data_IF_026149188288
#
_entry.id   IF_026149188288
#
_cell.length_a   1.000
_cell.length_b   1.000
_cell.length_c   1.000
_cell.angle_alpha   90.00
_cell.angle_beta   90.00
_cell.angle_gamma   90.00
#
_symmetry.space_group_name_H-M   'P 1'
#
loop_
_entity.id
_entity.type
_entity.pdbx_description
1 polymer ?
#
# COMPACT_ATOMS: atom_id res chain seq x y z
N UNK A 1 -5.40 -9.64 -6.15
CA UNK A 1 -3.91 -9.60 -6.62
C UNK A 1 -3.42 -10.38 -5.54
N UNK A 2 -1.81 -11.06 -5.25
CA UNK A 2 -1.42 -11.86 -4.15
C UNK A 2 -0.42 -11.02 -4.02
N UNK A 3 -0.22 -11.20 -2.55
CA UNK A 3 0.78 -10.12 -1.39
C UNK A 3 1.89 -10.99 -1.17
N UNK A 4 2.70 -10.71 -0.84
CA UNK A 4 4.02 -11.18 -0.94
C UNK A 4 4.78 -11.08 0.08
N UNK A 5 4.68 -9.92 1.30
CA UNK A 5 5.05 -9.22 2.18
C UNK A 5 4.03 -8.08 3.00
N UNK A 6 4.12 -7.55 4.21
CA UNK A 6 3.29 -6.97 4.15
C UNK A 6 3.50 -6.39 5.82
N UNK A 7 4.63 -5.33 5.49
CA UNK A 7 4.89 -4.38 6.82
C UNK A 7 3.87 -2.76 6.95
N UNK A 8 3.83 -3.16 8.59
CA UNK A 8 2.90 -1.85 9.00
C UNK A 8 3.89 -1.43 10.04
N UNK A 9 3.96 0.17 9.98
CA UNK A 9 4.75 0.75 11.06
C UNK A 9 3.63 2.00 11.58
N UNK A 10 3.29 2.34 12.74
CA UNK A 10 2.61 2.89 13.22
C UNK A 10 3.34 4.06 14.37
N UNK A 11 3.59 5.03 14.39
CA UNK A 11 4.21 5.96 15.61
C UNK A 11 3.00 6.58 16.63
N UNK A 12 3.51 6.02 17.83
CA UNK A 12 2.41 7.34 18.59
C UNK A 12 2.07 8.62 18.45
N UNK A 13 1.26 9.13 18.28
CA UNK A 13 0.93 10.53 17.51
C UNK A 13 1.19 10.81 16.02
N UNK A 14 1.35 9.43 15.28
CA UNK A 14 0.89 9.88 13.74
C UNK A 14 -0.60 9.23 13.72
N UNK A 15 -1.66 9.90 13.13
CA UNK A 15 -3.05 9.27 12.48
C UNK A 15 -2.69 8.78 11.61
N UNK A 16 -1.66 8.54 10.88
CA UNK A 16 -1.92 7.41 9.88
C UNK A 16 -0.48 6.35 9.48
N UNK A 17 -0.61 5.07 9.44
CA UNK A 17 0.62 4.33 9.17
C UNK A 17 0.31 4.40 8.10
N UNK A 18 2.08 3.88 7.66
CA UNK A 18 2.31 3.29 6.28
C UNK A 18 2.65 1.59 6.34
N UNK A 19 1.98 1.19 5.01
CA UNK A 19 2.29 0.21 4.11
C UNK A 19 2.73 -0.19 2.84
N UNK A 20 4.12 -0.86 3.06
CA UNK A 20 4.70 -1.55 2.37
C UNK A 20 4.14 -2.34 1.53
N UNK A 21 3.76 -2.68 0.37
CA UNK A 21 3.76 -3.66 -0.67
C UNK A 21 4.57 -4.47 -1.63
N UNK A 22 5.65 -5.02 -1.46
CA UNK A 22 5.88 -5.52 -2.97
C UNK A 22 5.43 -6.73 -3.52
N UNK A 23 5.13 -6.58 -5.13
CA UNK A 23 4.13 -7.38 -5.57
C UNK A 23 4.90 -7.40 -7.00
N UNK A 24 4.38 -8.42 -7.63
CA UNK A 24 4.81 -8.67 -9.16
C UNK A 24 4.94 -7.81 -10.13
N UNK A 25 5.78 -6.90 -10.98
CA UNK A 25 6.11 -6.16 -11.89
C UNK A 25 4.38 -5.81 -12.26
N UNK A 26 3.48 -6.78 -12.78
CA UNK A 26 2.86 -6.82 -13.99
C UNK A 26 1.06 -6.34 -13.02
N UNK A 27 1.28 -6.46 -11.85
CA UNK A 27 0.65 -6.68 -10.05
C UNK A 27 0.36 -4.46 -10.27
N UNK A 28 1.41 -3.64 -10.14
CA UNK A 28 1.70 -2.69 -9.85
C UNK A 28 0.27 -1.53 -10.33
N UNK A 29 0.10 -1.65 -11.87
CA UNK A 29 -0.71 -0.69 -11.91
C UNK A 29 -2.26 -0.97 -11.53
N UNK A 30 -2.48 -2.69 -11.56
CA UNK A 30 -4.04 -2.67 -10.94
C UNK A 30 -4.32 -2.54 -9.61
N UNK A 31 -2.79 -2.66 -8.65
CA UNK A 31 -2.71 -2.52 -7.20
C UNK A 31 -3.22 -1.21 -6.85
N UNK A 32 -2.48 -0.35 -7.83
CA UNK A 32 -2.26 1.12 -7.53
C UNK A 32 -3.66 1.91 -7.72
N UNK A 33 -4.16 1.53 -8.93
CA UNK A 33 -5.71 2.15 -9.30
C UNK A 33 -6.57 1.76 -7.98
N UNK A 34 -6.92 0.05 -7.37
CA UNK A 34 -7.71 -0.26 -6.46
C UNK A 34 -7.46 -0.21 -5.54
N UNK A 35 -6.33 1.23 -4.93
CA UNK A 35 -6.01 1.72 -3.59
C UNK A 35 -6.67 2.84 -3.85
N UNK A 36 -6.23 3.87 -4.95
CA UNK A 36 -6.23 4.91 -4.96
C UNK A 36 -7.85 5.10 -5.19
N UNK A 37 -9.02 4.21 -5.67
CA UNK A 37 -10.24 4.10 -5.69
C UNK A 37 -11.18 3.76 -4.34
N UNK A 38 -10.11 3.25 -3.02
CA UNK A 38 -10.76 3.05 -1.75
C UNK A 38 -10.01 4.04 -1.21
N UNK A 39 -9.56 5.70 -1.78
CA UNK A 39 -9.04 6.55 -0.64
C UNK A 39 -7.77 6.44 0.05
N UNK A 40 -7.15 5.56 -0.56
CA UNK A 40 -5.50 5.26 0.02
C UNK A 40 -4.36 6.36 -0.50
N UNK A 41 -3.53 6.83 0.06
CA UNK A 41 -3.38 8.03 -0.27
C UNK A 41 -1.89 7.19 -0.44
N UNK A 42 -1.44 7.72 -1.69
CA UNK A 42 -0.45 6.55 -2.72
C UNK A 42 1.19 7.34 -2.77
N UNK A 43 2.47 6.78 -2.03
CA UNK A 43 3.35 7.87 -2.29
C UNK A 43 4.05 7.06 -2.81
N UNK A 44 5.05 8.08 -3.64
CA UNK A 44 6.37 7.43 -5.06
C UNK A 44 7.56 7.10 -4.22
#
# INVERSE_FOLDING_TARGET
VNIEDVRIEHATGQQAGLVQLMVEPAAVGPLRLGLAERGWSLRA
#
